data_IF_972426240097
#
_entry.id   IF_972426240097
#
_cell.length_a   1.000
_cell.length_b   1.000
_cell.length_c   1.000
_cell.angle_alpha   90.00
_cell.angle_beta   90.00
_cell.angle_gamma   90.00
#
_symmetry.space_group_name_H-M   'P 1'
#
loop_
_entity.id
_entity.type
_entity.pdbx_description
1 polymer ?
#
# COMPACT_ATOMS: atom_id res chain seq x y z
N UNK A 1 -28.07 -24.77 8.22
CA UNK A 1 -26.59 -24.28 9.22
C UNK A 1 -26.40 -22.85 9.91
N UNK A 2 -26.20 -22.48 11.23
CA UNK A 2 -26.21 -21.30 11.71
C UNK A 2 -24.68 -21.18 11.52
N UNK A 3 -24.78 -19.77 11.42
CA UNK A 3 -22.87 -19.60 11.74
C UNK A 3 -22.46 -19.10 12.54
N UNK A 4 -21.04 -19.19 12.50
CA UNK A 4 -20.15 -19.65 13.83
C UNK A 4 -20.51 -18.31 14.84
N UNK A 5 -20.26 -18.46 15.45
CA UNK A 5 -21.62 -17.75 16.69
C UNK A 5 -20.39 -17.00 17.17
N UNK A 6 -19.28 -16.31 16.51
CA UNK A 6 -18.15 -15.52 17.16
C UNK A 6 -18.47 -14.32 16.37
N UNK A 7 -17.67 -13.13 17.07
CA UNK A 7 -17.71 -11.79 16.52
C UNK A 7 -16.40 -11.32 16.27
N UNK A 8 -15.38 -10.96 15.20
CA UNK A 8 -14.14 -10.27 15.38
C UNK A 8 -14.58 -8.88 15.11
N UNK A 9 -13.37 -8.12 16.04
CA UNK A 9 -13.31 -6.57 15.99
C UNK A 9 -12.11 -6.03 16.60
N UNK A 10 -11.26 -5.45 15.59
CA UNK A 10 -11.75 -5.46 14.31
C UNK A 10 -11.86 -6.42 13.29
N UNK A 11 -13.10 -6.45 11.91
CA UNK A 11 -13.52 -7.69 11.52
C UNK A 11 -12.13 -7.13 9.87
N UNK A 12 -11.72 -5.88 9.77
CA UNK A 12 -10.40 -5.75 8.88
C UNK A 12 -9.93 -4.86 9.60
N UNK A 13 -8.31 -4.54 9.56
CA UNK A 13 -7.51 -3.76 10.03
C UNK A 13 -6.22 -3.29 8.84
N UNK A 14 -5.92 -2.41 9.16
CA UNK A 14 -4.68 -1.70 8.20
C UNK A 14 -3.84 -1.85 9.60
N UNK A 15 -2.31 -2.17 9.11
CA UNK A 15 -1.38 -1.84 10.19
C UNK A 15 -0.14 -1.66 9.64
N UNK A 16 0.65 -0.48 10.28
CA UNK A 16 2.08 -0.39 9.56
C UNK A 16 3.38 -1.49 10.14
N UNK A 17 4.13 -2.19 9.33
CA UNK A 17 5.33 -3.02 9.63
C UNK A 17 6.17 -2.53 10.72
N UNK A 18 5.59 -3.66 12.41
CA UNK A 18 6.16 -3.49 13.62
C UNK A 18 5.50 -2.80 14.17
N UNK A 19 4.30 -2.06 13.85
CA UNK A 19 3.51 -1.69 14.40
C UNK A 19 3.10 -2.93 15.60
N UNK A 20 2.17 -2.72 16.64
CA UNK A 20 1.53 -3.56 17.90
C UNK A 20 0.01 -3.40 16.93
N UNK A 21 -0.69 -4.64 17.38
CA UNK A 21 -1.82 -4.96 17.35
C UNK A 21 -2.72 -6.08 17.59
N UNK A 22 -3.83 -5.58 17.89
CA UNK A 22 -4.92 -6.32 18.91
C UNK A 22 -6.11 -6.51 17.91
N UNK A 23 -6.83 -7.63 18.13
CA UNK A 23 -8.31 -8.27 17.75
C UNK A 23 -8.76 -8.98 18.64
N UNK A 24 -9.96 -8.72 18.98
CA UNK A 24 -10.99 -8.77 20.06
C UNK A 24 -11.68 -10.34 18.99
N UNK A 25 -11.45 -11.30 19.79
CA UNK A 25 -13.17 -12.53 19.48
C UNK A 25 -13.80 -12.47 20.30
N UNK A 26 -15.10 -12.24 20.13
CA UNK A 26 -15.96 -12.35 21.28
C UNK A 26 -17.44 -13.33 20.68
N UNK A 27 -18.04 -13.66 21.78
CA UNK A 27 -19.22 -14.52 21.64
C UNK A 27 -20.31 -13.95 22.99
N UNK A 28 -21.74 -14.12 22.05
CA UNK A 28 -23.02 -13.94 23.22
C UNK A 28 -23.42 -15.72 23.04
N UNK A 29 -23.29 -15.86 22.31
CA UNK A 29 -23.41 -16.97 22.43
C UNK A 29 -23.21 -18.17 23.77
N UNK A 30 -24.48 -18.51 24.46
CA UNK A 30 -24.18 -19.93 25.72
C UNK A 30 -23.30 -21.30 25.17
N UNK A 31 -23.64 -21.64 24.13
CA UNK A 31 -23.22 -23.12 23.66
C UNK A 31 -22.10 -23.00 23.11
N UNK A 32 -21.17 -22.22 23.41
CA UNK A 32 -19.52 -21.96 23.10
C UNK A 32 -18.92 -22.76 24.65
N UNK A 33 -18.74 -23.52 24.49
CA UNK A 33 -17.82 -24.10 25.51
C UNK A 33 -16.41 -23.58 26.14
N UNK A 34 -15.63 -23.29 25.04
CA UNK A 34 -14.23 -21.81 24.91
C UNK A 34 -13.99 -21.86 23.79
N UNK A 35 -13.12 -21.30 23.53
CA UNK A 35 -12.20 -19.89 22.46
C UNK A 35 -11.32 -19.23 22.58
N UNK A 36 -10.16 -19.26 21.04
CA UNK A 36 -9.33 -18.84 21.09
C UNK A 36 -8.81 -18.48 19.76
N UNK A 37 -7.38 -18.26 19.80
CA UNK A 37 -6.88 -17.67 18.59
C UNK A 37 -5.36 -18.49 18.48
N UNK A 38 -5.83 -19.37 16.63
CA UNK A 38 -4.72 -19.80 16.36
C UNK A 38 -3.89 -19.09 15.82
N UNK A 39 -2.09 -18.27 15.43
CA UNK A 39 -1.62 -17.76 15.34
C UNK A 39 0.00 -17.99 15.16
N UNK A 40 0.73 -17.61 14.04
CA UNK A 40 2.03 -17.54 14.32
C UNK A 40 2.65 -17.33 15.26
N UNK A 41 1.87 -15.79 15.77
CA UNK A 41 2.32 -15.37 17.05
C UNK A 41 1.01 -15.03 17.58
N UNK A 42 1.09 -14.72 19.10
CA UNK A 42 0.28 -14.41 19.81
C UNK A 42 -0.83 -15.41 20.21
N UNK A 43 -0.75 -16.55 19.74
CA UNK A 43 -1.96 -17.47 19.75
C UNK A 43 -2.21 -17.84 21.83
N UNK A 44 -3.29 -17.63 22.34
CA UNK A 44 -3.90 -17.60 22.92
C UNK A 44 -3.91 -19.03 23.50
N UNK A 45 -4.30 -19.99 22.93
CA UNK A 45 -4.46 -21.58 23.75
C UNK A 45 -6.43 -21.33 23.48
N UNK A 46 -6.70 -22.10 24.78
CA UNK A 46 -8.02 -22.57 24.79
C UNK A 46 -8.97 -21.47 26.23
N UNK A 47 -9.77 -20.76 25.81
CA UNK A 47 -9.85 -19.94 26.67
C UNK A 47 -11.18 -19.92 27.05
N UNK A 48 -11.78 -19.72 28.00
CA UNK A 48 -13.26 -19.65 28.65
C UNK A 48 -13.50 -18.24 27.48
N UNK A 49 -15.25 -18.04 27.11
CA UNK A 49 -15.97 -17.26 26.88
C UNK A 49 -15.97 -16.04 27.83
N UNK A 50 -16.35 -15.02 27.72
CA UNK A 50 -17.11 -14.69 26.24
C UNK A 50 -15.96 -13.69 25.42
N UNK A 51 -14.84 -13.49 25.65
CA UNK A 51 -14.13 -12.53 24.73
C UNK A 51 -12.63 -13.42 25.09
N UNK A 52 -12.08 -13.31 23.82
CA UNK A 52 -10.64 -13.98 23.74
C UNK A 52 -9.69 -12.62 22.80
N UNK A 53 -8.72 -11.86 23.40
CA UNK A 53 -8.10 -11.28 22.45
C UNK A 53 -7.12 -11.70 22.02
N UNK A 54 -6.90 -11.47 20.60
CA UNK A 54 -5.39 -11.89 19.69
C UNK A 54 -4.10 -10.74 19.98
N UNK A 55 -3.43 -10.75 20.55
CA UNK A 55 -2.35 -9.27 20.90
C UNK A 55 -0.64 -9.78 20.33
N UNK A 56 -0.28 -8.94 19.79
CA UNK A 56 1.52 -8.96 19.03
C UNK A 56 1.20 -7.62 19.15
N UNK A 57 3.19 -7.56 19.91
CA UNK A 57 3.63 -5.82 20.51
C UNK A 57 4.62 -5.26 19.18
N UNK A 58 4.92 -6.17 18.34
CA UNK A 58 5.05 -5.99 17.07
C UNK A 58 5.07 -6.95 15.82
N UNK A 59 4.22 -6.60 14.59
CA UNK A 59 3.92 -7.55 13.71
C UNK A 59 5.21 -6.86 12.47
N UNK A 60 6.05 -8.29 12.05
CA UNK A 60 6.98 -7.88 11.34
C UNK A 60 6.71 -9.59 10.46
N UNK A 61 5.54 -10.01 10.13
CA UNK A 61 5.26 -10.90 9.49
C UNK A 61 4.53 -10.32 8.58
N UNK A 62 4.77 -10.41 7.31
CA UNK A 62 3.92 -9.89 5.95
C UNK A 62 2.34 -10.45 5.84
N UNK A 63 2.54 -12.17 6.44
CA UNK A 63 0.89 -13.04 6.07
C UNK A 63 1.06 -13.58 7.53
N UNK A 64 0.36 -12.82 8.40
CA UNK A 64 0.12 -13.22 9.62
C UNK A 64 -1.32 -14.43 9.80
N UNK A 65 -1.98 -14.40 8.99
CA UNK A 65 -3.08 -15.17 8.91
C UNK A 65 -3.98 -16.17 10.09
N UNK A 66 -3.88 -15.08 11.06
CA UNK A 66 -4.37 -15.40 12.49
C UNK A 66 -5.91 -16.25 12.26
N UNK A 67 -6.60 -16.72 12.76
CA UNK A 67 -7.88 -17.07 13.19
C UNK A 67 -8.64 -17.38 14.49
N UNK A 68 -9.88 -16.75 14.77
CA UNK A 68 -10.58 -17.31 16.19
C UNK A 68 -11.15 -18.42 16.04
N UNK A 69 -10.80 -19.65 16.95
CA UNK A 69 -11.61 -20.62 17.12
C UNK A 69 -12.55 -20.60 18.47
N UNK A 70 -13.60 -21.69 17.94
CA UNK A 70 -15.09 -21.67 18.98
C UNK A 70 -15.13 -23.44 18.73
N UNK A 71 -15.37 -23.72 20.05
CA UNK A 71 -15.88 -24.87 20.46
C UNK A 71 -17.06 -25.25 20.84
N UNK A 72 -17.89 -25.79 20.26
CA UNK A 72 -19.50 -26.00 20.65
C UNK A 72 -20.09 -27.07 21.77
N UNK A 73 -20.98 -26.78 22.17
CA UNK A 73 -21.52 -28.04 23.24
C UNK A 73 -21.79 -29.28 22.97
N UNK A 74 -22.05 -29.22 21.28
CA UNK A 74 -22.34 -30.71 20.71
C UNK A 74 -20.65 -31.02 20.18
N UNK A 75 -19.57 -30.50 20.54
CA UNK A 75 -18.52 -30.64 20.40
C UNK A 75 -18.06 -29.93 18.50
N UNK A 76 -18.63 -29.72 17.81
CA UNK A 76 -17.89 -28.67 16.42
C UNK A 76 -17.58 -27.61 17.09
N UNK A 77 -16.41 -27.22 15.87
CA UNK A 77 -15.83 -26.69 15.85
C UNK A 77 -15.95 -25.66 14.59
N UNK A 78 -16.21 -23.91 14.95
CA UNK A 78 -16.14 -23.09 13.87
C UNK A 78 -15.08 -22.17 14.09
N UNK A 79 -14.74 -21.00 12.83
CA UNK A 79 -13.84 -20.45 13.02
C UNK A 79 -13.95 -18.72 12.52
N UNK A 80 -13.35 -17.79 12.31
CA UNK A 80 -13.92 -16.24 11.53
C UNK A 80 -12.08 -15.93 11.87
N UNK A 81 -12.20 -15.42 10.58
CA UNK A 81 -10.51 -14.80 10.00
C UNK A 81 -10.74 -13.45 10.03
N UNK A 82 -10.04 -12.94 10.52
CA UNK A 82 -10.01 -10.86 10.11
C UNK A 82 -9.12 -11.07 9.22
N UNK A 83 -9.32 -9.89 8.40
CA UNK A 83 -8.70 -9.35 7.32
C UNK A 83 -7.89 -8.50 7.83
N UNK A 84 -6.05 -8.48 7.26
CA UNK A 84 -5.33 -7.99 8.16
C UNK A 84 -4.21 -7.50 6.84
N UNK A 85 -4.35 -6.34 6.52
CA UNK A 85 -3.09 -6.03 5.77
C UNK A 85 -2.26 -4.83 6.68
N UNK A 86 -0.94 -5.44 6.24
CA UNK A 86 0.47 -4.98 6.79
C UNK A 86 0.82 -4.03 5.84
N UNK A 87 1.23 -2.99 6.25
CA UNK A 87 1.94 -1.99 4.92
C UNK A 87 3.45 -1.45 5.31
N UNK A 88 3.80 -0.91 4.18
CA UNK A 88 5.17 0.00 4.82
C UNK A 88 4.72 1.15 3.47
N UNK A 89 5.24 2.25 3.74
CA UNK A 89 5.33 3.37 2.94
C UNK A 89 6.83 3.26 2.17
N UNK A 90 6.56 4.05 1.08
CA UNK A 90 8.22 3.99 0.69
C UNK A 90 9.45 4.39 1.60
N UNK A 91 10.67 4.05 1.33
CA UNK A 91 11.58 4.75 2.07
C UNK A 91 12.14 5.71 1.60
N UNK A 92 11.72 5.96 0.19
CA UNK A 92 11.82 7.27 -0.85
C UNK A 92 11.05 7.38 -2.09
N UNK A 93 10.69 8.18 -2.30
CA UNK A 93 10.19 8.55 -4.02
C UNK A 93 11.62 9.65 -4.15
N UNK A 94 11.64 9.22 -5.70
CA UNK A 94 12.79 10.49 -6.24
C UNK A 94 12.13 10.23 -7.91
N UNK A 95 12.71 11.54 -8.70
CA UNK A 95 12.47 11.39 -9.73
C UNK A 95 14.51 11.36 -10.44
N UNK A 96 14.07 10.52 -11.76
CA UNK A 96 15.75 10.72 -12.76
C UNK A 96 15.87 10.84 -13.88
N UNK A 97 16.52 11.34 -14.94
CA UNK A 97 16.42 11.22 -15.83
C UNK A 97 17.17 9.99 -16.62
N UNK A 98 15.98 9.56 -17.49
CA UNK A 98 16.78 8.35 -18.19
C UNK A 98 17.82 8.71 -19.43
N UNK A 99 18.92 8.20 -19.46
CA UNK A 99 20.20 8.29 -20.64
C UNK A 99 19.34 8.33 -21.60
N UNK A 100 17.92 8.16 -22.07
CA UNK A 100 17.32 7.54 -23.59
C UNK A 100 16.73 9.19 -23.76
N UNK A 101 17.03 9.93 -23.24
CA UNK A 101 16.60 11.48 -23.49
C UNK A 101 17.25 11.62 -24.98
N UNK A 102 16.93 11.63 -25.48
CA UNK A 102 16.70 12.19 -27.10
C UNK A 102 16.27 13.62 -27.46
N UNK A 103 17.24 14.60 -27.35
CA UNK A 103 17.26 16.05 -28.03
C UNK A 103 16.79 15.87 -29.34
N UNK A 104 15.89 15.06 -29.43
CA UNK A 104 15.09 15.28 -30.44
C UNK A 104 14.21 17.00 -31.40
N UNK A 105 15.68 17.56 -31.92
CA UNK A 105 15.31 18.50 -32.54
C UNK A 105 14.50 18.70 -33.45
N UNK A 106 13.18 18.65 -33.23
CA UNK A 106 12.08 18.11 -34.41
C UNK A 106 11.97 20.02 -35.10
N UNK A 107 12.44 19.31 -35.93
CA UNK A 107 11.88 20.97 -36.99
C UNK A 107 11.16 21.06 -38.19
N UNK A 108 9.73 20.54 -37.53
CA UNK A 108 8.60 20.45 -38.61
C UNK A 108 7.22 20.73 -38.28
N UNK A 109 7.09 21.42 -37.03
CA UNK A 109 6.25 22.31 -36.83
C UNK A 109 6.25 24.16 -35.77
N UNK A 110 6.03 25.03 -36.70
CA UNK A 110 6.10 26.48 -36.40
C UNK A 110 7.70 26.73 -35.68
N UNK A 111 8.35 26.11 -35.77
CA UNK A 111 9.81 26.57 -35.20
C UNK A 111 10.49 26.69 -33.71
N UNK A 112 9.53 25.77 -33.19
CA UNK A 112 9.58 25.13 -32.00
C UNK A 112 10.85 24.47 -31.57
N UNK A 113 11.39 24.40 -31.27
CA UNK A 113 12.47 23.37 -31.13
C UNK A 113 11.98 22.39 -29.16
N UNK A 114 11.93 21.18 -29.60
CA UNK A 114 11.39 20.68 -28.61
C UNK A 114 12.55 19.63 -28.18
N UNK A 115 12.36 19.58 -26.76
CA UNK A 115 13.59 18.74 -26.05
C UNK A 115 12.71 17.27 -25.36
N UNK A 116 12.78 16.13 -25.92
CA UNK A 116 12.06 14.94 -25.09
C UNK A 116 13.25 14.44 -23.38
N UNK A 117 12.24 14.51 -22.71
CA UNK A 117 12.70 13.96 -21.39
C UNK A 117 11.86 12.49 -21.42
N UNK A 118 12.85 11.53 -20.29
CA UNK A 118 12.16 10.59 -20.05
C UNK A 118 12.47 10.25 -18.46
N UNK A 119 11.21 10.80 -17.65
CA UNK A 119 11.57 11.11 -16.54
C UNK A 119 10.89 9.41 -16.01
N UNK A 120 12.16 9.30 -15.34
CA UNK A 120 11.15 7.99 -14.07
C UNK A 120 11.03 8.41 -12.68
N UNK A 121 9.75 8.13 -12.09
CA UNK A 121 9.54 8.02 -10.44
C UNK A 121 10.21 6.89 -10.17
N UNK A 122 10.70 6.90 -9.30
CA UNK A 122 11.52 5.26 -8.23
C UNK A 122 10.70 5.48 -6.75
N UNK A 123 9.94 4.75 -6.76
CA UNK A 123 9.98 4.15 -5.25
C UNK A 123 9.88 3.02 -4.80
N UNK A 124 11.13 3.64 -3.96
CA UNK A 124 11.95 2.11 -2.93
C UNK A 124 11.26 1.13 -1.26
N UNK A 125 11.23 0.20 -1.61
CA UNK A 125 10.44 -0.68 -0.64
C UNK A 125 8.99 -0.31 -0.08
N UNK A 126 8.37 -0.12 -0.66
CA UNK A 126 6.64 0.20 -0.48
C UNK A 126 6.35 -1.33 -0.59
N UNK A 127 4.95 -1.61 0.09
CA UNK A 127 4.37 -2.61 0.20
C UNK A 127 2.81 -2.24 1.17
N UNK A 128 1.79 -2.99 1.18
CA UNK A 128 1.87 -4.06 -0.19
C UNK A 128 1.60 -3.13 -1.27
N UNK A 129 1.65 -3.73 -2.78
CA UNK A 129 2.30 -2.88 -3.75
C UNK A 129 0.36 -2.68 -4.71
N UNK A 130 -0.52 -3.52 -4.12
CA UNK A 130 -2.00 -2.99 -4.73
C UNK A 130 -2.57 -2.20 -4.44
N UNK A 131 -1.91 -1.02 -3.47
CA UNK A 131 -2.45 -0.37 -2.90
C UNK A 131 -2.14 1.37 -3.14
N UNK A 132 -0.61 0.96 -3.95
CA UNK A 132 0.14 1.94 -4.63
C UNK A 132 -0.33 2.49 -6.14
N UNK A 133 -0.54 4.23 -5.91
CA UNK A 133 -0.93 4.68 -7.27
C UNK A 133 0.32 5.55 -7.46
N UNK A 134 0.99 5.91 -8.40
CA UNK A 134 1.64 6.59 -8.49
C UNK A 134 1.60 7.91 -9.45
N UNK A 135 1.03 9.17 -8.82
CA UNK A 135 0.83 10.59 -9.69
C UNK A 135 1.52 11.02 -10.06
N UNK A 136 1.62 11.94 -10.82
CA UNK A 136 2.61 12.54 -11.66
C UNK A 136 2.12 14.09 -11.42
N UNK A 137 2.69 15.17 -11.24
CA UNK A 137 2.29 16.35 -11.46
C UNK A 137 3.45 17.61 -12.42
N UNK A 138 2.91 18.24 -12.91
CA UNK A 138 3.55 19.27 -13.69
C UNK A 138 2.94 20.65 -13.27
N UNK A 139 4.04 21.55 -12.85
CA UNK A 139 3.80 22.78 -12.18
C UNK A 139 2.54 22.95 -11.35
N UNK A 140 2.30 21.67 -10.40
CA UNK A 140 1.70 21.18 -9.35
C UNK A 140 -0.01 20.62 -10.25
N UNK A 141 -0.09 20.55 -11.45
CA UNK A 141 -1.15 19.83 -12.13
C UNK A 141 -0.80 18.89 -12.23
N UNK A 142 -1.81 17.72 -11.68
CA UNK A 142 -1.98 16.14 -12.18
C UNK A 142 -1.64 15.90 -13.78
N UNK A 143 -0.84 15.04 -14.36
CA UNK A 143 -0.78 14.78 -15.35
C UNK A 143 -0.72 13.63 -15.94
N UNK A 144 -0.59 12.76 -14.84
CA UNK A 144 -0.52 11.51 -15.37
C UNK A 144 -0.56 10.41 -13.93
N UNK A 145 -1.63 9.35 -13.67
CA UNK A 145 -1.50 8.62 -12.59
C UNK A 145 -1.50 6.95 -13.06
N UNK A 146 -0.54 6.27 -12.49
CA UNK A 146 -0.70 4.76 -12.93
C UNK A 146 -0.78 4.15 -11.28
N UNK A 147 -1.98 3.03 -11.30
CA UNK A 147 -2.38 2.45 -10.51
C UNK A 147 -1.71 0.88 -10.84
N UNK A 148 -1.35 0.18 -9.72
CA UNK A 148 -0.61 -1.53 -10.05
C UNK A 148 -2.21 -2.20 -9.38
N UNK A 149 -1.89 -3.48 -10.62
CA UNK A 149 -3.04 -4.72 -10.33
C UNK A 149 -2.21 -6.18 -9.86
N UNK A 150 -1.33 -6.02 -9.07
CA UNK A 150 -0.66 -6.70 -8.63
C UNK A 150 -1.12 -7.59 -6.80
N UNK A 151 -2.03 -8.20 -7.19
CA UNK A 151 -2.36 -8.27 -5.61
C UNK A 151 -1.76 -9.81 -4.50
N UNK A 152 -0.85 -10.46 -4.94
CA UNK A 152 -0.11 -11.56 -4.55
C UNK A 152 1.41 -10.93 -4.29
N UNK A 153 2.16 -9.82 -4.01
CA UNK A 153 3.15 -9.32 -3.29
C UNK A 153 2.96 -8.61 -2.52
N UNK A 154 3.07 -9.29 -1.51
CA UNK A 154 2.50 -8.53 -0.05
C UNK A 154 3.78 -8.20 0.78
N UNK A 155 4.93 -8.35 0.06
CA UNK A 155 6.25 -8.04 0.63
C UNK A 155 7.11 -6.41 -0.36
N UNK A 156 8.28 -6.07 0.74
CA UNK A 156 8.48 -4.46 -0.39
C UNK A 156 8.93 -4.70 -1.21
N UNK A 157 8.54 -3.83 -2.32
CA UNK A 157 9.22 -4.08 -3.74
C UNK A 157 9.58 -2.70 -4.06
N UNK A 158 10.35 -2.73 -5.49
CA UNK A 158 10.90 -1.17 -5.65
C UNK A 158 10.51 -0.96 -6.97
N UNK A 159 9.64 -0.41 -7.59
CA UNK A 159 8.34 0.36 -7.91
C UNK A 159 9.04 1.57 -9.00
N UNK A 160 8.80 1.78 -10.07
CA UNK A 160 8.61 2.96 -10.84
C UNK A 160 7.57 3.26 -11.74
N UNK A 161 7.57 4.57 -12.29
CA UNK A 161 6.87 4.55 -13.28
C UNK A 161 7.48 5.74 -14.26
N UNK A 162 7.02 5.68 -15.46
CA UNK A 162 8.30 6.33 -16.56
C UNK A 162 6.81 7.72 -17.27
N UNK A 163 7.34 8.83 -17.17
CA UNK A 163 6.74 9.78 -17.87
C UNK A 163 7.28 10.30 -19.13
N UNK A 164 7.22 10.72 -20.14
CA UNK A 164 7.47 11.10 -21.48
C UNK A 164 6.94 12.39 -21.42
N UNK A 165 7.81 13.13 -21.75
CA UNK A 165 7.58 14.51 -21.91
C UNK A 165 8.14 15.35 -23.14
N UNK A 166 7.87 15.74 -23.38
CA UNK A 166 8.27 17.07 -24.80
C UNK A 166 8.32 18.69 -24.11
N UNK A 167 9.52 19.28 -23.88
CA UNK A 167 9.66 20.36 -23.23
C UNK A 167 10.32 21.64 -24.48
N UNK A 168 9.01 22.68 -24.53
CA UNK A 168 9.18 23.65 -25.32
C UNK A 168 10.81 25.00 -25.18
N UNK A 169 11.56 25.43 -25.69
CA UNK A 169 12.10 26.49 -25.89
C UNK A 169 11.36 27.76 -25.30
N UNK A 170 9.98 27.85 -25.57
CA UNK A 170 9.49 28.56 -24.60
C UNK A 170 9.07 28.55 -23.09
N UNK A 171 8.78 27.34 -22.93
CA UNK A 171 9.19 26.77 -21.55
C UNK A 171 10.17 27.08 -21.27
N UNK A 172 10.20 28.21 -19.97
CA UNK A 172 11.64 28.89 -19.35
C UNK A 172 11.75 27.19 -18.55
N UNK A 173 11.42 27.13 -17.61
CA UNK A 173 11.72 26.13 -16.54
C UNK A 173 9.95 25.48 -16.28
N UNK A 174 10.24 24.28 -16.34
CA UNK A 174 8.80 23.01 -15.85
C UNK A 174 9.24 22.54 -14.82
N UNK A 175 8.25 22.24 -13.67
CA UNK A 175 8.45 21.76 -12.21
C UNK A 175 8.05 20.43 -12.56
N UNK A 176 8.87 19.33 -11.84
CA UNK A 176 7.61 17.74 -11.92
C UNK A 176 8.37 17.61 -10.77
N UNK A 177 6.71 16.50 -10.25
CA UNK A 177 6.94 15.90 -9.03
C UNK A 177 6.06 14.44 -9.05
N UNK A 178 6.43 13.29 -8.62
CA UNK A 178 5.71 12.47 -8.75
C UNK A 178 5.60 11.65 -6.60
N UNK A 179 4.55 11.54 -6.69
CA UNK A 179 4.08 11.41 -5.72
C UNK A 179 3.60 9.45 -5.71
N UNK A 180 3.73 8.90 -4.33
CA UNK A 180 3.13 7.19 -4.35
C UNK A 180 2.10 7.39 -3.62
N UNK A 181 1.44 7.59 -3.73
CA UNK A 181 -0.17 6.90 -3.34
C UNK A 181 -0.55 5.86 -2.53
N UNK A 182 -0.57 5.62 -1.45
CA UNK A 182 -1.22 4.07 -0.67
C UNK A 182 -2.75 4.36 0.04
N UNK A 183 -3.87 3.93 -0.99
CA UNK A 183 -5.07 4.08 -0.36
C UNK A 183 -5.21 2.80 0.15
N UNK A 184 -5.85 2.78 1.21
CA UNK A 184 -6.82 1.53 2.02
C UNK A 184 -7.67 1.84 2.38
N UNK A 185 -8.55 2.53 1.57
CA UNK A 185 -10.18 2.18 1.66
C UNK A 185 -10.71 0.99 1.62
N UNK A 186 -12.05 1.00 2.41
CA UNK A 186 -12.84 1.99 3.30
C UNK A 186 -12.31 2.13 4.62
N UNK A 187 -11.66 1.50 5.20
CA UNK A 187 -10.81 1.06 6.52
C UNK A 187 -9.44 1.15 6.70
N UNK A 188 -8.85 1.92 6.43
CA UNK A 188 -7.47 2.63 6.50
C UNK A 188 -7.44 4.04 5.91
N UNK A 189 -5.90 4.54 6.16
CA UNK A 189 -5.48 5.65 5.39
C UNK A 189 -5.18 6.37 4.44
N UNK A 190 -5.32 7.23 3.43
CA UNK A 190 -4.71 7.33 2.76
C UNK A 190 -3.14 7.69 3.16
N UNK A 191 -2.55 7.88 2.25
CA UNK A 191 -0.66 8.05 2.71
C UNK A 191 -0.16 8.44 1.23
N UNK A 192 0.46 9.88 1.62
CA UNK A 192 1.05 10.11 0.28
C UNK A 192 2.78 10.59 0.70
N UNK A 193 3.45 10.50 -0.37
CA UNK A 193 5.14 10.40 -0.29
C UNK A 193 5.44 10.92 -1.24
N UNK A 194 5.64 12.56 -1.22
CA UNK A 194 5.89 12.86 -2.32
C UNK A 194 7.93 12.69 -2.56
N UNK A 195 8.14 12.74 -4.22
CA UNK A 195 9.41 13.40 -4.52
C UNK A 195 9.79 14.56 -3.75
N UNK A 196 10.77 15.05 -3.91
CA UNK A 196 11.73 16.89 -4.47
C UNK A 196 11.15 17.23 -5.57
N UNK A 197 11.02 17.80 -5.69
CA UNK A 197 10.97 18.71 -6.73
C UNK A 197 11.81 18.71 -8.33
N UNK A 198 11.65 18.26 -9.44
CA UNK A 198 12.63 18.03 -10.33
C UNK A 198 12.64 19.00 -10.96
N UNK A 199 13.47 19.96 -11.61
CA UNK A 199 13.32 20.92 -12.72
C UNK A 199 13.45 20.48 -14.17
N UNK A 200 13.42 20.86 -14.81
CA UNK A 200 13.70 20.28 -17.01
C UNK A 200 13.65 21.63 -17.22
N UNK A 201 14.31 21.88 -18.06
CA UNK A 201 14.51 22.97 -18.86
C UNK A 201 14.88 22.81 -20.53
N UNK A 202 14.28 23.43 -21.81
CA UNK A 202 14.93 23.11 -22.82
C UNK A 202 16.28 23.74 -23.48
N UNK A 203 17.07 24.78 -22.19
CA UNK A 203 18.14 25.13 -22.33
C UNK A 203 19.30 24.23 -21.79
N UNK A 204 20.01 23.69 -22.30
CA UNK A 204 21.65 23.00 -21.62
C UNK A 204 22.28 23.95 -21.36
N UNK A 205 22.38 24.24 -19.55
CA UNK A 205 24.05 24.52 -19.46
C UNK A 205 25.06 24.38 -20.53
#
# INVERSE_FOLDING_TARGET
>A
MAGCPLTVNPSEIVVRFGDPVSVNCSTSARYVTGMGWEAPFGGTGFERPPVVTWRVDKLEEWTPSPFCYATLDDGSQCTLRPVITIFKTPDFVSISVLDHSLIMQDTEYNNSTRTQYWLQCNIINVAPFQFLTVNWYKNNESIMAMSFNDTTTKTPVNESSILKINISREENVAEFRCEAELDFAPHGPKLYISSQTHNVSAHCE
#
